data_IF_609394519386
#
_entry.id   IF_609394519386
#
_cell.length_a   1.000
_cell.length_b   1.000
_cell.length_c   1.000
_cell.angle_alpha   90.00
_cell.angle_beta   90.00
_cell.angle_gamma   90.00
#
_symmetry.space_group_name_H-M   'P 1'
#
loop_
_entity.id
_entity.type
_entity.pdbx_description
1 polymer ?
#
# COMPACT_ATOMS: atom_id res chain seq x y z
N UNK A 1 -14.31 -8.72 -5.20
CA UNK A 1 -14.34 -10.31 -4.60
C UNK A 1 -12.97 -10.65 -4.18
N UNK A 2 -12.54 -11.41 -2.94
CA UNK A 2 -11.50 -11.90 -2.77
C UNK A 2 -11.30 -12.91 -3.82
N UNK A 3 -9.84 -13.29 -4.37
CA UNK A 3 -9.51 -14.45 -4.82
C UNK A 3 -9.71 -15.51 -4.25
N UNK A 4 -8.88 -15.31 -2.94
CA UNK A 4 -8.50 -16.67 -1.86
C UNK A 4 -9.07 -16.80 -0.65
N UNK A 5 -10.78 -16.26 -0.11
CA UNK A 5 -11.65 -16.42 0.25
C UNK A 5 -13.10 -16.42 -0.17
N UNK A 6 -13.18 -16.44 -0.91
CA UNK A 6 -14.71 -16.21 -1.47
C UNK A 6 -15.69 -15.27 -0.90
N UNK A 7 -15.55 -14.84 0.10
CA UNK A 7 -16.30 -13.65 1.34
C UNK A 7 -15.88 -12.57 1.02
N UNK A 8 -16.92 -11.40 1.11
CA UNK A 8 -16.50 -9.57 1.72
C UNK A 8 -15.54 -9.79 2.71
N UNK A 9 -14.11 -9.45 2.04
CA UNK A 9 -13.11 -9.19 3.31
C UNK A 9 -13.67 -7.65 4.08
N UNK A 10 -13.61 -8.13 5.67
CA UNK A 10 -13.02 -6.98 6.48
C UNK A 10 -11.94 -6.94 6.72
N UNK A 11 -11.72 -5.93 5.83
CA UNK A 11 -10.05 -5.94 5.96
C UNK A 11 -9.51 -6.00 7.72
N UNK A 12 -10.38 -4.83 8.67
CA UNK A 12 -9.47 -5.41 9.72
C UNK A 12 -9.56 -6.62 10.70
N UNK A 13 -10.41 -7.70 10.13
CA UNK A 13 -10.25 -9.38 10.68
C UNK A 13 -9.20 -10.01 9.96
N UNK A 14 -8.61 -9.94 8.53
CA UNK A 14 -7.54 -10.13 8.32
C UNK A 14 -6.45 -11.07 8.99
N UNK A 15 -6.44 -12.32 9.39
CA UNK A 15 -6.03 -12.89 10.28
C UNK A 15 -4.20 -13.14 9.69
N UNK A 16 -3.34 -12.81 9.58
CA UNK A 16 -2.04 -13.37 9.14
C UNK A 16 -1.97 -15.03 9.00
N UNK A 17 -1.84 -15.78 8.11
CA UNK A 17 -1.87 -17.32 8.17
C UNK A 17 -0.71 -17.55 9.50
N UNK A 18 -1.01 -19.13 10.49
CA UNK A 18 0.01 -19.40 11.16
C UNK A 18 1.71 -19.20 10.89
N UNK A 19 2.26 -18.53 11.42
CA UNK A 19 4.11 -19.28 11.14
C UNK A 19 4.29 -18.25 9.87
N UNK A 20 3.57 -17.51 9.35
CA UNK A 20 3.67 -16.22 8.41
C UNK A 20 4.27 -14.87 9.24
N UNK A 21 4.97 -13.99 8.69
CA UNK A 21 5.49 -12.56 8.82
C UNK A 21 4.02 -11.97 7.15
N UNK A 22 4.12 -10.84 7.71
CA UNK A 22 3.48 -10.50 6.53
C UNK A 22 4.21 -10.05 5.32
N UNK A 23 5.60 -10.17 5.50
CA UNK A 23 6.35 -9.74 4.34
C UNK A 23 6.81 -11.44 3.56
N UNK A 24 6.44 -12.50 4.24
CA UNK A 24 6.52 -14.02 4.04
C UNK A 24 4.89 -14.43 3.51
N UNK A 25 4.11 -13.27 3.62
CA UNK A 25 2.99 -13.59 3.24
C UNK A 25 2.71 -13.00 1.73
N UNK A 26 2.90 -11.67 1.74
CA UNK A 26 3.31 -10.93 0.69
C UNK A 26 4.31 -11.89 -0.31
N UNK A 27 5.22 -12.08 -0.12
CA UNK A 27 5.83 -12.98 -1.05
C UNK A 27 4.96 -14.59 -1.67
N UNK A 28 4.90 -15.05 -0.54
CA UNK A 28 3.69 -16.54 -1.13
C UNK A 28 2.96 -15.97 -1.94
N UNK A 29 1.92 -14.83 -1.33
CA UNK A 29 0.83 -14.29 -2.62
C UNK A 29 1.59 -13.52 -4.00
N UNK A 30 2.32 -13.07 -4.01
CA UNK A 30 3.17 -12.60 -5.49
C UNK A 30 3.76 -14.04 -5.84
N UNK A 31 3.77 -15.04 -5.59
CA UNK A 31 4.01 -16.21 -6.42
C UNK A 31 2.77 -17.15 -6.73
N UNK A 32 2.04 -16.81 -5.92
CA UNK A 32 0.33 -17.53 -6.65
C UNK A 32 -0.61 -16.85 -7.57
N UNK A 33 0.22 -15.45 -7.94
CA UNK A 33 -0.23 -15.13 -9.00
C UNK A 33 0.02 -15.29 -10.29
N UNK A 34 -0.92 -15.35 -10.87
CA UNK A 34 -0.60 -15.27 -12.55
C UNK A 34 0.45 -13.79 -12.84
N UNK A 35 1.32 -14.17 -13.78
CA UNK A 35 3.09 -13.32 -13.88
C UNK A 35 2.53 -12.26 -14.38
N UNK A 36 1.78 -11.30 -15.35
CA UNK A 36 0.99 -10.70 -15.50
C UNK A 36 0.89 -9.50 -14.25
N UNK A 37 0.02 -10.24 -13.18
CA UNK A 37 -0.25 -9.36 -12.43
C UNK A 37 0.40 -9.63 -11.11
N UNK A 38 1.61 -10.31 -10.97
CA UNK A 38 2.38 -10.18 -9.54
C UNK A 38 3.26 -9.31 -10.37
N UNK A 39 3.89 -9.49 -11.84
CA UNK A 39 4.64 -7.99 -11.93
C UNK A 39 4.01 -7.14 -11.99
N UNK A 40 2.87 -6.64 -12.31
CA UNK A 40 2.25 -5.60 -12.10
C UNK A 40 2.09 -5.02 -10.40
N UNK A 41 2.05 -5.72 -9.34
CA UNK A 41 2.04 -5.69 -7.89
C UNK A 41 3.32 -5.01 -7.60
N UNK A 42 4.67 -5.79 -8.32
CA UNK A 42 6.22 -5.94 -8.10
C UNK A 42 6.26 -4.39 -7.96
N UNK A 43 5.98 -3.40 -9.55
CA UNK A 43 6.50 -2.60 -10.19
C UNK A 43 6.11 -1.33 -9.18
N UNK A 44 5.07 -2.02 -8.81
CA UNK A 44 3.94 -0.50 -7.57
C UNK A 44 5.01 -0.74 -6.63
N UNK A 45 4.96 -2.08 -5.80
CA UNK A 45 5.33 -2.09 -4.55
C UNK A 45 6.85 -1.11 -4.63
N UNK A 46 7.47 -1.63 -5.67
CA UNK A 46 9.16 -0.90 -5.60
C UNK A 46 8.91 0.63 -5.70
N UNK A 47 8.15 1.07 -6.68
CA UNK A 47 7.84 2.36 -6.52
C UNK A 47 7.26 3.37 -5.13
N UNK A 48 6.85 2.17 -4.57
CA UNK A 48 6.07 2.59 -3.08
C UNK A 48 7.22 2.47 -2.02
N UNK A 49 7.88 1.72 -1.88
CA UNK A 49 9.25 1.47 -0.97
C UNK A 49 9.91 2.54 -1.73
N UNK A 50 10.23 2.93 -2.89
CA UNK A 50 11.05 3.85 -3.31
C UNK A 50 10.82 5.60 -2.79
N UNK A 51 9.53 5.20 -3.30
CA UNK A 51 8.92 6.49 -2.43
C UNK A 51 9.39 7.04 -1.09
N UNK A 52 9.09 6.18 -0.21
CA UNK A 52 9.05 6.31 1.43
C UNK A 52 10.50 6.10 1.62
N UNK A 53 11.63 5.51 1.12
CA UNK A 53 12.52 5.24 1.61
C UNK A 53 13.41 7.35 1.64
N UNK A 54 13.39 7.60 -0.98
CA UNK A 54 14.10 8.41 -0.66
C UNK A 54 13.26 9.73 -0.66
N UNK A 55 12.22 9.76 -0.50
CA UNK A 55 11.37 10.99 -0.82
C UNK A 55 10.25 11.39 0.98
N UNK A 56 10.32 10.11 1.10
CA UNK A 56 9.34 10.19 2.34
C UNK A 56 7.38 10.95 2.06
N UNK A 57 6.87 10.87 3.03
CA UNK A 57 5.41 11.21 3.01
C UNK A 57 5.43 12.15 5.10
N UNK A 58 4.34 12.96 4.56
CA UNK A 58 3.82 14.15 5.51
C UNK A 58 3.11 13.22 6.54
N UNK A 59 3.55 13.35 7.89
CA UNK A 59 2.94 12.63 8.72
C UNK A 59 2.35 13.90 10.19
N UNK A 60 1.48 13.42 10.65
CA UNK A 60 1.30 14.51 11.81
C UNK A 60 2.26 14.52 12.65
N UNK A 61 1.63 15.23 14.07
CA UNK A 61 3.04 15.46 15.27
C UNK A 61 2.86 13.79 15.80
N UNK A 62 1.34 13.94 16.28
CA UNK A 62 0.79 12.55 16.96
C UNK A 62 1.16 10.80 16.16
N UNK A 63 1.24 11.22 14.81
CA UNK A 63 2.02 10.46 14.15
C UNK A 63 3.25 9.94 14.03
N UNK A 64 3.85 10.79 14.12
CA UNK A 64 5.70 10.74 14.53
C UNK A 64 5.78 10.15 15.37
N UNK A 65 5.28 11.33 16.96
CA UNK A 65 5.38 10.21 18.08
C UNK A 65 5.25 8.80 18.19
N UNK A 66 4.22 8.40 17.78
CA UNK A 66 4.20 6.96 18.05
C UNK A 66 5.31 6.29 16.56
N UNK A 67 5.49 6.12 15.88
CA UNK A 67 6.63 5.95 14.70
C UNK A 67 7.92 6.23 16.24
N UNK A 68 8.61 7.15 16.36
CA UNK A 68 9.96 7.50 16.93
C UNK A 68 9.46 6.70 18.19
N UNK A 69 8.63 6.42 19.02
CA UNK A 69 8.51 5.68 20.10
C UNK A 69 9.03 4.06 20.28
N UNK A 70 8.02 3.78 18.78
CA UNK A 70 7.88 2.20 18.87
C UNK A 70 8.84 1.42 17.25
N UNK A 71 9.42 2.44 16.77
CA UNK A 71 10.23 2.44 15.23
C UNK A 71 11.38 3.25 14.96
N UNK A 72 11.73 3.74 15.93
CA UNK A 72 12.87 5.24 15.87
C UNK A 72 14.00 4.81 15.15
N UNK A 73 14.18 3.13 15.17
CA UNK A 73 15.35 2.80 14.63
C UNK A 73 15.52 2.65 13.47
N UNK A 74 14.06 2.36 12.68
CA UNK A 74 13.30 2.09 11.58
C UNK A 74 13.44 3.19 10.48
N UNK A 75 13.09 4.74 11.31
CA UNK A 75 12.38 5.56 10.57
C UNK A 75 13.70 6.81 10.61
N UNK A 76 13.54 7.83 9.61
CA UNK A 76 14.04 9.11 9.53
C UNK A 76 12.96 9.91 9.91
N UNK A 77 13.11 11.03 10.60
CA UNK A 77 12.58 12.20 10.97
C UNK A 77 13.56 13.86 10.12
N UNK A 78 12.86 14.04 8.70
CA UNK A 78 13.87 14.74 8.37
C UNK A 78 13.65 16.32 9.11
N UNK A 79 12.86 16.11 9.34
CA UNK A 79 12.26 17.57 10.22
C UNK A 79 11.62 18.75 8.92
N UNK A 80 11.91 18.72 7.90
CA UNK A 80 11.36 19.27 6.53
C UNK A 80 9.35 19.22 6.66
N UNK A 81 9.09 20.28 6.50
CA UNK A 81 7.34 20.35 6.14
C UNK A 81 7.24 19.79 4.87
N UNK A 82 5.97 19.17 4.90
CA UNK A 82 5.43 18.78 3.21
C UNK A 82 5.01 19.62 3.01
N UNK A 83 5.51 19.49 1.12
CA UNK A 83 4.95 20.45 0.42
C UNK A 83 3.66 20.30 0.06
N UNK A 84 3.20 18.87 0.41
CA UNK A 84 1.74 18.45 -0.31
C UNK A 84 0.98 18.84 1.10
N UNK A 85 -0.27 19.78 0.35
CA UNK A 85 -1.31 19.53 1.57
C UNK A 85 -1.43 20.85 2.33
N UNK A 86 -1.48 21.21 3.17
CA UNK A 86 -1.77 22.68 3.76
C UNK A 86 -0.61 22.75 4.40
N UNK A 87 0.64 21.81 4.34
CA UNK A 87 2.15 22.17 5.02
C UNK A 87 1.84 22.07 6.72
N UNK A 88 0.80 21.70 6.98
CA UNK A 88 0.53 21.14 8.39
C UNK A 88 1.57 20.21 8.76
N UNK A 89 1.86 19.02 7.82
CA UNK A 89 2.83 17.85 8.45
C UNK A 89 4.40 18.15 8.37
N UNK A 90 5.30 17.36 9.09
CA UNK A 90 6.45 16.99 8.63
C UNK A 90 7.09 15.69 7.79
N UNK A 91 7.75 15.59 7.56
CA UNK A 91 8.17 14.22 6.22
C UNK A 91 8.74 13.64 7.10
N UNK A 92 7.97 12.09 7.01
CA UNK A 92 9.14 11.44 8.04
C UNK A 92 9.49 10.01 6.13
N UNK A 93 10.81 9.80 6.27
CA UNK A 93 11.11 8.51 5.69
C UNK A 93 11.45 6.98 6.51
N UNK A 94 11.54 6.42 5.76
CA UNK A 94 11.68 4.96 6.44
C UNK A 94 13.21 4.37 5.76
N UNK A 95 13.62 4.08 6.80
CA UNK A 95 15.00 2.93 6.15
C UNK A 95 14.91 1.44 5.63
N UNK A 96 13.81 1.08 5.71
CA UNK A 96 13.48 -0.35 5.56
C UNK A 96 11.93 -0.28 6.07
N UNK A 97 11.13 -1.59 5.37
CA UNK A 97 10.14 -1.67 5.18
C UNK A 97 9.47 -2.31 6.46
N UNK A 98 8.58 -1.86 7.19
CA UNK A 98 8.03 -2.65 8.43
C UNK A 98 7.32 -3.65 8.32
N UNK A 99 7.32 -5.09 8.81
CA UNK A 99 6.46 -5.85 9.07
C UNK A 99 4.77 -5.79 8.93
N UNK A 100 4.53 -4.56 9.90
CA UNK A 100 2.86 -4.34 10.27
C UNK A 100 3.31 -3.21 11.57
N UNK A 101 2.28 -2.20 11.13
CA UNK A 101 2.47 -0.78 12.07
C UNK A 101 0.47 -0.53 12.59
N UNK A 102 0.45 -1.39 13.57
CA UNK A 102 -1.48 -1.45 13.59
C UNK A 102 -1.93 -0.23 14.15
N UNK A 103 -0.96 0.71 14.79
CA UNK A 103 -1.31 2.39 14.74
C UNK A 103 -1.65 3.63 13.93
N UNK A 104 -0.92 2.74 12.82
CA UNK A 104 -1.47 3.96 11.17
C UNK A 104 -2.21 3.05 10.66
N UNK A 105 -2.77 1.25 10.50
CA UNK A 105 -3.05 0.84 9.95
C UNK A 105 -4.79 1.39 9.39
N UNK A 106 -5.12 2.44 9.74
CA UNK A 106 -6.59 2.97 9.67
C UNK A 106 -6.62 4.06 8.84
N UNK A 107 -5.65 5.14 9.10
CA UNK A 107 -6.01 6.55 8.95
C UNK A 107 -4.72 6.58 7.60
N UNK A 108 -3.33 6.17 7.14
CA UNK A 108 -2.64 6.39 6.27
C UNK A 108 -1.73 5.40 5.50
N UNK A 109 -1.45 5.59 4.76
CA UNK A 109 -0.61 4.88 3.83
C UNK A 109 0.79 4.76 3.90
N UNK A 110 1.01 3.91 5.34
CA UNK A 110 2.25 4.10 5.37
C UNK A 110 3.30 2.84 4.77
N UNK A 111 4.62 2.74 5.17
CA UNK A 111 5.23 1.54 4.36
C UNK A 111 5.44 0.61 5.58
N UNK A 112 4.77 -0.61 4.89
CA UNK A 112 4.49 -1.95 5.54
C UNK A 112 4.11 -2.76 5.28
N UNK A 113 4.40 -4.10 5.23
CA UNK A 113 4.31 -5.38 4.54
C UNK A 113 2.61 -5.75 4.34
N UNK A 114 2.39 -5.77 5.32
CA UNK A 114 0.70 -5.69 5.95
C UNK A 114 0.20 -4.88 4.70
N UNK A 115 0.23 -3.27 4.27
CA UNK A 115 -0.26 -2.88 3.86
C UNK A 115 -0.52 -3.23 2.00
N UNK A 116 0.91 -3.81 1.88
CA UNK A 116 1.09 -4.72 0.49
C UNK A 116 0.12 -6.14 0.15
N UNK A 117 0.52 -6.85 0.90
CA UNK A 117 -0.19 -8.11 1.14
C UNK A 117 -1.69 -7.27 1.00
N UNK A 118 -2.19 -6.33 1.44
CA UNK A 118 -3.39 -6.23 1.71
C UNK A 118 -3.96 -5.88 0.45
N UNK A 119 -3.01 -4.80 -0.22
CA UNK A 119 -3.13 -4.90 -1.47
C UNK A 119 -3.64 -5.35 -2.38
N UNK A 120 -3.16 -7.06 -2.62
CA UNK A 120 -2.98 -7.99 -3.36
C UNK A 120 -4.40 -8.73 -3.03
N UNK A 121 -4.65 -9.15 -1.70
CA UNK A 121 -5.52 -9.66 -0.94
C UNK A 121 -7.27 -9.37 -1.33
N UNK A 122 -7.19 -7.58 -1.64
CA UNK A 122 -8.49 -7.28 -1.21
C UNK A 122 -8.46 -6.84 -3.42
N UNK A 123 -7.94 -7.79 -4.03
CA UNK A 123 -7.59 -7.37 -5.34
C UNK A 123 -7.52 -5.63 -6.27
N UNK A 124 -6.85 -4.98 -4.83
CA UNK A 124 -6.86 -3.37 -5.70
C UNK A 124 -5.58 -3.49 -6.68
N UNK A 125 -6.02 -4.05 -8.18
CA UNK A 125 -4.87 -4.03 -9.07
C UNK A 125 -3.94 -2.74 -9.10
N UNK A 126 -4.55 -1.83 -8.75
CA UNK A 126 -4.74 0.24 -8.88
C UNK A 126 -3.60 -0.06 -8.09
N UNK A 127 -3.66 -0.24 -6.95
CA UNK A 127 -2.91 0.19 -5.57
C UNK A 127 -3.27 1.17 -4.93
N UNK A 128 -4.74 1.62 -5.06
CA UNK A 128 -5.06 3.11 -4.70
C UNK A 128 -5.06 2.86 -3.15
N UNK A 129 -4.91 2.32 -2.41
CA UNK A 129 -4.55 1.73 -0.77
C UNK A 129 -3.25 2.21 -0.74
N UNK A 130 -2.56 2.28 -1.23
CA UNK A 130 -1.03 2.97 -0.99
C UNK A 130 -0.65 3.87 -2.33
N UNK A 131 -1.67 4.89 -2.31
CA UNK A 131 -1.98 6.18 -2.47
C UNK A 131 -1.45 6.39 -4.33
N UNK A 132 -1.46 5.38 -4.97
CA UNK A 132 -1.62 5.36 -6.47
C UNK A 132 -2.64 6.14 -6.98
N UNK A 133 -2.73 7.13 -7.95
CA UNK A 133 -3.74 7.32 -9.01
C UNK A 133 -4.22 5.93 -9.71
N UNK A 134 -5.12 5.95 -10.52
CA UNK A 134 -5.35 6.04 -11.93
C UNK A 134 -4.70 6.93 -12.92
N UNK A 135 -3.94 6.72 -13.85
CA UNK A 135 -3.57 7.70 -15.11
C UNK A 135 -4.89 7.71 -16.07
N UNK A 136 -4.97 9.05 -16.21
CA UNK A 136 -6.20 9.70 -17.14
C UNK A 136 -6.78 8.40 -18.26
N UNK A 137 -5.21 7.99 -19.05
CA UNK A 137 -5.25 7.36 -20.07
C UNK A 137 -5.93 5.68 -19.68
N UNK A 138 -5.50 5.03 -18.36
CA UNK A 138 -5.57 3.62 -17.93
C UNK A 138 -7.47 4.09 -17.72
N UNK A 139 -7.99 5.36 -16.97
CA UNK A 139 -9.46 5.78 -16.85
C UNK A 139 -10.19 5.18 -18.67
N UNK A 140 -9.42 6.15 -19.48
CA UNK A 140 -9.82 6.10 -20.79
C UNK A 140 -10.09 4.68 -21.30
N UNK A 141 -9.05 3.75 -21.34
CA UNK A 141 -9.16 2.70 -21.74
C UNK A 141 -10.38 1.64 -21.01
N UNK A 142 -10.29 1.94 -19.66
CA UNK A 142 -11.32 0.91 -18.97
C UNK A 142 -12.85 1.52 -19.28
N UNK A 143 -12.92 2.66 -19.63
CA UNK A 143 -14.33 3.02 -19.92
C UNK A 143 -14.95 2.60 -21.45
N UNK A 144 -13.65 3.07 -22.62
CA UNK A 144 -14.02 2.39 -23.75
C UNK A 144 -14.16 0.67 -24.05
N UNK A 145 -13.16 -0.28 -23.07
CA UNK A 145 -13.46 -1.51 -22.66
C UNK A 145 -14.88 -1.97 -22.55
N UNK A 146 -15.76 -0.87 -21.51
CA UNK A 146 -16.96 -1.18 -20.80
C UNK A 146 -17.85 -1.17 -21.89
N UNK A 147 -17.64 0.12 -22.27
CA UNK A 147 -18.61 0.68 -23.77
C UNK A 147 -18.43 -0.54 -24.44
N UNK A 148 -17.83 -1.12 -25.19
CA UNK A 148 -17.41 -2.11 -26.44
C UNK A 148 -18.86 -3.12 -25.53
N UNK A 149 -18.36 -4.11 -24.23
CA UNK A 149 -18.81 -4.88 -23.89
C UNK A 149 -20.40 -4.54 -23.53
N UNK A 150 -21.29 -3.68 -23.53
CA UNK A 150 -22.29 -2.74 -23.29
C UNK A 150 -22.82 -3.02 -24.80
N UNK A 151 -22.16 -2.70 -25.37
CA UNK A 151 -22.66 -2.81 -27.09
C UNK A 151 -23.50 -4.40 -27.57
N UNK A 152 -22.57 -5.36 -26.86
CA UNK A 152 -22.48 -6.51 -27.59
C UNK A 152 -23.39 -8.01 -26.51
N UNK A 153 -23.87 -6.71 -24.85
CA UNK A 153 -24.92 -7.88 -24.42
C UNK A 153 -26.22 -6.65 -24.94
#
# INVERSE_FOLDING_TARGET
>A
GNIYSGTKINSHKYQLPRGHTWKSFTEFLLNTLPEEAANHYKDRFEKFINWWIEKGSGMTDEEIDILESKYGDKIINTHERSKRGKGDKNVIKFKEVIDEIPELDTKQDVLSWKRMAMCIIKNDYWCKSLSFGITKEQQRRRKEAMEKYKEVL
#
